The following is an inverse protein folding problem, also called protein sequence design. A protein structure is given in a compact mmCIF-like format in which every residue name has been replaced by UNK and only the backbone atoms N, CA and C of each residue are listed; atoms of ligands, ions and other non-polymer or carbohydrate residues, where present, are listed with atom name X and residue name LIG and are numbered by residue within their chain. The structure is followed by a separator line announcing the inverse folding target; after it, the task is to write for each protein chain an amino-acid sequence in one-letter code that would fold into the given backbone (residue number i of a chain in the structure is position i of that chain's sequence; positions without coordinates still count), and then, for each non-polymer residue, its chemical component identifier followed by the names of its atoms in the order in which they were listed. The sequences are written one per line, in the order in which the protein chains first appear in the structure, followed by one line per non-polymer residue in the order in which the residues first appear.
data_IF_237758987961
#
_entry.id   IF_237758987961
#
_cell.length_a   1.000
_cell.length_b   1.000
_cell.length_c   1.000
_cell.angle_alpha   90.00
_cell.angle_beta   90.00
_cell.angle_gamma   90.00
#
_symmetry.space_group_name_H-M   'P 1'
#
loop_
_entity.id
_entity.type
_entity.pdbx_description
1 polymer ?
#
# COMPACT_ATOMS: atom_id res chain seq x y z
N UNK A 1 -9.31 -31.02 -16.73
CA UNK A 1 -8.50 -31.85 -15.84
C UNK A 1 -7.38 -30.70 -15.38
N UNK A 2 -7.65 -29.76 -15.21
CA UNK A 2 -6.56 -28.41 -14.95
C UNK A 2 -5.12 -29.66 -14.43
N UNK A 3 -4.04 -29.99 -14.53
CA UNK A 3 -2.77 -30.66 -13.79
C UNK A 3 -2.26 -29.40 -13.29
N UNK A 4 -3.20 -28.98 -12.12
CA UNK A 4 -2.12 -28.09 -10.92
C UNK A 4 -1.43 -28.47 -10.23
N UNK A 5 -0.64 -29.19 -10.88
CA UNK A 5 1.03 -30.06 -9.90
C UNK A 5 1.65 -28.08 -9.31
N UNK A 6 1.24 -27.79 -8.97
CA UNK A 6 1.70 -26.79 -7.62
C UNK A 6 2.83 -27.83 -7.21
N UNK A 7 3.91 -27.97 -7.51
CA UNK A 7 5.00 -28.70 -7.00
C UNK A 7 5.35 -28.42 -6.05
N UNK A 8 4.99 -29.09 -4.88
CA UNK A 8 5.16 -29.59 -3.59
C UNK A 8 6.50 -30.05 -2.91
N UNK A 9 7.63 -29.20 -4.10
CA UNK A 9 8.60 -29.34 -3.57
C UNK A 9 9.25 -28.06 -2.82
N UNK A 10 8.03 -27.85 -2.29
CA UNK A 10 9.34 -26.95 -1.05
C UNK A 10 10.18 -27.50 -0.28
N UNK A 11 11.78 -28.20 -0.88
CA UNK A 11 12.51 -28.74 0.46
C UNK A 11 12.58 -27.83 1.88
N UNK A 12 12.41 -28.56 2.44
CA UNK A 12 12.07 -27.57 3.97
C UNK A 12 13.15 -27.73 4.74
N UNK A 13 13.43 -26.67 4.95
CA UNK A 13 14.79 -26.65 5.45
C UNK A 13 14.55 -26.28 6.94
N UNK A 14 15.01 -27.29 7.82
CA UNK A 14 14.79 -27.18 9.06
C UNK A 14 14.98 -25.51 9.83
N UNK A 15 16.28 -25.08 9.40
CA UNK A 15 16.34 -23.39 10.02
C UNK A 15 15.44 -22.99 9.60
N UNK A 16 14.24 -22.81 8.68
CA UNK A 16 13.21 -22.43 9.26
C UNK A 16 12.81 -22.07 10.23
N UNK A 17 12.56 -23.23 11.20
CA UNK A 17 11.58 -23.21 12.79
C UNK A 17 12.49 -22.55 13.53
N UNK A 18 13.58 -21.83 13.59
CA UNK A 18 14.20 -20.96 13.98
C UNK A 18 14.28 -19.38 13.84
N UNK A 19 13.80 -19.42 12.85
CA UNK A 19 13.06 -17.78 12.25
C UNK A 19 12.31 -17.17 12.62
N UNK A 20 12.61 -16.08 13.23
CA UNK A 20 11.89 -14.89 13.72
C UNK A 20 11.10 -14.34 12.65
N UNK A 21 11.87 -14.64 11.10
CA UNK A 21 11.35 -13.90 9.99
C UNK A 21 11.04 -14.34 9.07
N UNK A 22 9.97 -14.66 7.89
CA UNK A 22 10.04 -15.49 7.10
C UNK A 22 9.21 -14.43 5.56
N UNK A 23 9.94 -14.91 4.33
CA UNK A 23 9.79 -14.71 3.25
C UNK A 23 8.85 -14.99 2.37
N UNK A 24 7.80 -15.13 1.80
CA UNK A 24 6.92 -16.21 1.64
C UNK A 24 6.39 -15.80 -0.04
N UNK A 25 6.62 -16.76 -1.01
CA UNK A 25 6.45 -16.21 -2.27
C UNK A 25 5.01 -17.14 -2.96
N UNK A 26 4.00 -15.62 -2.94
CA UNK A 26 2.73 -16.58 -3.32
C UNK A 26 2.49 -16.66 -4.44
N UNK A 27 3.68 -16.43 -5.29
CA UNK A 27 3.31 -16.49 -6.46
C UNK A 27 2.72 -15.66 -7.98
N UNK A 28 2.75 -14.46 -7.30
CA UNK A 28 1.59 -13.02 -7.76
C UNK A 28 2.62 -13.09 -9.51
N UNK A 29 3.57 -13.04 -9.11
CA UNK A 29 4.14 -13.05 -11.14
C UNK A 29 4.02 -13.89 -11.84
N UNK A 30 3.38 -15.23 -11.58
CA UNK A 30 3.32 -16.45 -12.99
C UNK A 30 2.32 -15.42 -13.50
N UNK A 31 2.74 -15.64 -14.80
CA UNK A 31 1.59 -15.49 -15.94
C UNK A 31 0.00 -16.20 -16.00
N UNK A 32 -0.61 -14.96 -16.08
CA UNK A 32 -2.11 -15.22 -15.98
C UNK A 32 -2.89 -15.27 -14.14
N UNK A 33 -2.11 -14.83 -13.20
CA UNK A 33 -2.83 -14.77 -12.02
C UNK A 33 -4.00 -13.68 -12.40
N UNK A 34 -5.21 -14.15 -11.23
CA UNK A 34 -6.27 -13.30 -11.48
C UNK A 34 -6.39 -12.67 -9.94
N UNK A 35 -6.72 -11.72 -9.37
CA UNK A 35 -7.15 -10.77 -7.91
C UNK A 35 -8.09 -11.88 -7.47
N UNK A 36 -8.82 -12.08 -8.77
CA UNK A 36 -10.34 -13.14 -7.97
C UNK A 36 -10.63 -14.38 -8.53
N UNK A 37 -9.51 -14.86 -8.40
CA UNK A 37 -9.34 -16.35 -8.69
C UNK A 37 -9.74 -17.09 -7.31
N UNK A 38 -11.05 -17.39 -6.80
CA UNK A 38 -11.10 -17.89 -5.62
C UNK A 38 -10.23 -19.19 -5.10
N UNK A 39 -10.11 -19.89 -6.60
CA UNK A 39 -9.53 -21.21 -6.12
C UNK A 39 -7.77 -20.90 -5.59
N UNK A 40 -7.14 -19.93 -6.59
CA UNK A 40 -5.86 -19.59 -6.18
C UNK A 40 -5.79 -18.45 -4.49
N UNK A 41 -6.77 -17.91 -4.47
CA UNK A 41 -6.83 -17.35 -3.47
C UNK A 41 -7.06 -18.24 -2.04
N UNK A 42 -7.69 -19.19 -2.05
CA UNK A 42 -7.87 -20.16 -0.87
C UNK A 42 -6.47 -21.15 -0.82
N UNK A 43 -6.05 -21.46 -1.82
CA UNK A 43 -5.04 -22.81 -1.85
C UNK A 43 -3.95 -21.50 -1.25
N UNK A 44 -3.37 -20.58 -1.92
CA UNK A 44 -2.30 -19.59 -1.31
C UNK A 44 -2.47 -19.13 0.21
N UNK A 45 -3.73 -19.08 0.85
CA UNK A 45 -4.52 -18.90 2.17
C UNK A 45 -3.82 -19.81 2.74
N UNK A 46 -4.39 -21.26 2.39
CA UNK A 46 -4.10 -22.69 3.60
C UNK A 46 -2.29 -22.98 3.32
N UNK A 47 -1.78 -22.26 2.16
CA UNK A 47 -0.51 -22.76 2.43
C UNK A 47 -0.03 -21.58 3.43
N UNK A 48 -0.10 -20.32 3.46
CA UNK A 48 0.42 -19.31 4.83
C UNK A 48 -0.26 -19.88 6.06
N UNK A 49 -1.36 -20.59 6.27
CA UNK A 49 -2.08 -20.89 7.64
C UNK A 49 -1.31 -22.04 7.86
N UNK A 50 -0.62 -22.90 6.75
CA UNK A 50 0.02 -23.93 7.05
C UNK A 50 1.92 -23.82 7.67
N UNK A 51 2.01 -22.68 6.79
CA UNK A 51 3.35 -22.16 7.14
C UNK A 51 3.40 -21.51 8.59
N UNK A 52 2.49 -21.11 9.30
CA UNK A 52 2.59 -20.51 10.69
C UNK A 52 2.33 -21.21 11.83
N UNK A 53 1.58 -22.45 11.28
CA UNK A 53 1.59 -23.88 12.20
C UNK A 53 2.87 -24.37 11.74
N UNK A 54 3.65 -24.33 11.46
CA UNK A 54 4.66 -25.17 11.19
C UNK A 54 5.67 -24.13 11.56
N UNK A 55 6.29 -22.76 12.06
CA UNK A 55 6.86 -21.79 12.51
C UNK A 55 6.17 -21.34 13.65
N UNK A 56 6.20 -21.82 14.48
CA UNK A 56 4.81 -21.44 15.72
C UNK A 56 5.67 -19.66 16.60
N UNK A 57 6.93 -19.93 16.17
CA UNK A 57 7.80 -18.80 16.42
C UNK A 57 7.98 -17.02 15.89
N UNK A 58 7.24 -17.41 14.51
CA UNK A 58 7.45 -16.24 13.45
C UNK A 58 6.84 -15.28 14.02
N UNK A 59 7.36 -13.98 14.01
CA UNK A 59 7.02 -12.80 14.34
C UNK A 59 6.64 -11.79 13.08
N UNK A 60 7.40 -12.11 12.25
CA UNK A 60 7.03 -11.50 10.76
C UNK A 60 7.20 -12.07 9.74
N UNK A 61 6.49 -11.56 8.85
CA UNK A 61 6.25 -12.31 7.26
C UNK A 61 6.10 -11.27 6.40
N UNK A 62 7.45 -11.34 5.73
CA UNK A 62 7.12 -10.44 4.21
C UNK A 62 6.36 -11.43 3.14
N UNK A 63 5.07 -10.76 2.72
CA UNK A 63 4.23 -11.22 1.77
C UNK A 63 4.43 -10.95 0.65
N UNK A 64 5.03 -9.66 0.09
CA UNK A 64 5.14 -9.41 -0.91
C UNK A 64 6.52 -8.75 -1.37
N UNK A 65 7.12 -9.16 -1.84
CA UNK A 65 8.33 -8.63 -2.68
C UNK A 65 8.11 -8.28 -4.34
N UNK A 66 8.03 -7.67 -4.65
CA UNK A 66 8.40 -6.79 -6.39
C UNK A 66 7.93 -5.48 -6.75
N UNK A 67 7.31 -5.34 -7.95
CA UNK A 67 7.14 -3.78 -8.45
C UNK A 67 5.49 -3.54 -8.11
N UNK A 68 5.86 -2.27 -8.16
CA UNK A 68 4.26 -1.42 -7.37
C UNK A 68 3.80 -1.34 -8.75
N UNK A 69 3.82 -1.26 -9.69
CA UNK A 69 3.64 -0.75 -10.81
C UNK A 69 2.27 -2.30 -11.80
N UNK A 70 1.28 -2.68 -11.10
CA UNK A 70 0.96 -4.09 -11.32
C UNK A 70 0.40 -3.85 -12.57
N UNK A 71 -0.11 -2.22 -13.29
CA UNK A 71 -0.65 -2.79 -14.77
C UNK A 71 -0.44 -3.08 -15.88
N UNK A 72 0.46 -3.58 -15.80
CA UNK A 72 1.48 -4.27 -16.62
C UNK A 72 1.71 -5.44 -17.08
N UNK A 73 1.45 -5.74 -15.65
CA UNK A 73 1.28 -7.57 -15.55
C UNK A 73 0.73 -8.50 -15.48
N UNK A 74 -0.64 -8.02 -15.17
CA UNK A 74 -1.78 -9.10 -15.30
C UNK A 74 -2.70 -8.30 -15.77
N UNK A 75 -3.81 -9.52 -16.75
CA UNK A 75 -4.66 -9.53 -17.58
C UNK A 75 -5.94 -8.90 -16.58
N UNK A 76 -6.31 -7.49 -16.96
CA UNK A 76 -7.71 -7.08 -15.91
C UNK A 76 -8.60 -8.07 -16.37
N UNK A 77 -9.10 -9.04 -14.99
CA UNK A 77 -10.51 -9.74 -15.53
C UNK A 77 -11.79 -8.44 -15.68
N UNK A 78 -12.81 -9.17 -16.48
CA UNK A 78 -13.89 -8.39 -17.22
C UNK A 78 -14.31 -7.88 -14.90
N UNK A 79 -14.62 -8.56 -13.99
CA UNK A 79 -14.66 -8.04 -12.62
C UNK A 79 -13.92 -6.67 -12.42
N UNK A 80 -12.96 -6.84 -12.25
CA UNK A 80 -12.19 -5.81 -11.95
C UNK A 80 -12.17 -4.48 -12.79
N UNK A 81 -12.20 -4.59 -14.29
CA UNK A 81 -12.72 -3.67 -14.85
C UNK A 81 -13.87 -3.00 -15.21
N UNK A 82 -14.71 -3.69 -14.21
CA UNK A 82 -16.03 -3.44 -14.54
C UNK A 82 -15.96 -2.09 -13.03
N UNK A 83 -15.09 -2.76 -11.60
CA UNK A 83 -14.74 -2.10 -10.84
C UNK A 83 -13.92 -0.41 -10.97
N UNK A 84 -12.91 -1.12 -12.14
CA UNK A 84 -11.98 0.07 -12.48
C UNK A 84 -12.74 1.30 -13.03
N UNK A 85 -14.05 0.85 -13.73
CA UNK A 85 -15.19 2.07 -14.19
C UNK A 85 -15.67 2.16 -13.75
N UNK A 86 -16.68 1.40 -12.33
CA UNK A 86 -17.06 2.30 -11.61
C UNK A 86 -16.53 3.65 -10.62
N UNK A 87 -14.88 2.85 -10.22
CA UNK A 87 -14.40 3.94 -9.16
C UNK A 87 -13.82 5.62 -10.06
N UNK A 88 -13.55 5.27 -11.23
CA UNK A 88 -13.08 6.14 -12.34
C UNK A 88 -14.60 7.01 -12.10
N UNK A 89 -15.93 6.19 -12.57
CA UNK A 89 -16.98 7.36 -12.58
C UNK A 89 -17.16 8.21 -11.17
N UNK A 90 -17.25 7.39 -10.15
CA UNK A 90 -17.25 8.35 -8.67
C UNK A 90 -16.31 9.48 -8.81
N UNK A 91 -15.39 8.97 -9.14
CA UNK A 91 -13.87 9.76 -9.06
C UNK A 91 -13.63 11.05 -9.68
N UNK A 92 -13.44 11.05 -10.59
CA UNK A 92 -12.88 12.22 -11.76
C UNK A 92 -13.69 12.40 -12.78
N UNK A 93 -15.63 11.87 -13.03
CA UNK A 93 -15.94 12.07 -14.23
C UNK A 93 -15.88 12.20 -15.66
N UNK A 94 -14.34 12.17 -15.77
CA UNK A 94 -13.19 12.33 -17.23
C UNK A 94 -13.56 10.63 -17.72
N UNK A 95 -13.32 10.88 -19.12
CA UNK A 95 -13.51 9.72 -20.02
C UNK A 95 -12.39 8.64 -20.09
N UNK A 96 -11.35 8.94 -19.44
CA UNK A 96 -9.89 8.26 -19.84
C UNK A 96 -9.35 8.45 -18.26
N UNK A 97 -9.10 7.66 -17.63
CA UNK A 97 -8.02 7.27 -16.64
C UNK A 97 -6.45 7.47 -16.85
N UNK A 98 -6.08 8.03 -16.22
CA UNK A 98 -4.80 8.30 -16.37
C UNK A 98 -3.80 7.41 -15.96
N UNK A 99 -2.45 7.08 -16.67
CA UNK A 99 -1.73 5.94 -16.25
C UNK A 99 -1.54 6.01 -14.38
N UNK A 100 -1.56 6.86 -14.06
CA UNK A 100 -1.84 7.25 -12.42
C UNK A 100 -2.34 6.31 -11.27
N UNK A 101 -3.67 7.04 -12.34
CA UNK A 101 -5.09 6.21 -11.54
C UNK A 101 -5.21 4.68 -11.72
N UNK A 102 -4.55 3.97 -12.93
CA UNK A 102 -5.15 3.10 -13.25
C UNK A 102 -3.94 2.17 -12.31
N UNK A 103 -2.57 2.72 -11.64
CA UNK A 103 -1.71 2.09 -10.97
C UNK A 103 -2.53 2.46 -9.22
N UNK A 104 -3.14 2.83 -9.14
CA UNK A 104 -3.62 3.69 -8.03
C UNK A 104 -4.85 2.78 -7.44
N UNK A 105 -5.77 2.19 -8.54
CA UNK A 105 -6.39 1.30 -8.67
C UNK A 105 -5.80 -0.39 -8.57
N UNK A 106 -4.87 -0.29 -8.86
CA UNK A 106 -4.14 -1.59 -8.86
C UNK A 106 -3.59 -2.23 -7.87
N UNK A 107 -2.51 -0.90 -6.88
CA UNK A 107 -2.26 -0.97 -5.52
C UNK A 107 -3.00 -1.01 -4.58
N UNK A 108 -4.78 -0.86 -5.14
CA UNK A 108 -5.71 -0.65 -4.02
C UNK A 108 -6.05 -1.87 -3.91
N UNK A 109 -6.10 -2.65 -5.29
CA UNK A 109 -6.83 -4.12 -5.31
C UNK A 109 -5.70 -5.29 -4.62
N UNK A 110 -4.43 -5.23 -4.96
CA UNK A 110 -3.42 -5.93 -4.46
C UNK A 110 -3.03 -5.50 -2.93
N UNK A 111 -2.79 -4.13 -2.37
CA UNK A 111 -3.24 -4.42 -0.99
C UNK A 111 -4.99 -5.15 -0.40
N UNK A 112 -5.83 -4.98 -1.02
CA UNK A 112 -6.76 -5.61 -0.52
C UNK A 112 -6.58 -7.63 -0.56
N UNK A 113 -6.46 -7.83 -1.51
CA UNK A 113 -5.28 -9.32 -1.83
C UNK A 113 -4.75 -9.68 -0.78
N UNK A 114 -3.92 -8.83 -0.40
CA UNK A 114 -2.79 -9.33 0.44
C UNK A 114 -3.49 -9.32 2.41
N UNK A 115 -4.22 -8.25 2.09
CA UNK A 115 -4.86 -8.10 3.39
C UNK A 115 -5.57 -9.64 3.79
N UNK A 116 -6.39 -9.79 2.67
CA UNK A 116 -7.38 -11.33 2.94
C UNK A 116 -6.70 -12.53 3.01
N UNK A 117 -5.41 -12.30 2.02
CA UNK A 117 -4.28 -13.55 2.32
C UNK A 117 -4.08 -13.29 4.14
N UNK A 118 -3.21 -12.55 4.19
CA UNK A 118 -3.35 -12.04 5.74
C UNK A 118 -3.70 -12.79 7.06
N UNK A 119 -5.44 -12.89 6.83
CA UNK A 119 -6.46 -13.14 7.39
C UNK A 119 -6.31 -14.78 7.85
N UNK A 120 -5.08 -15.30 7.11
CA UNK A 120 -5.02 -16.85 7.06
C UNK A 120 -4.21 -17.43 8.23
N UNK A 121 -3.24 -16.40 8.66
CA UNK A 121 -1.77 -15.96 9.83
C UNK A 121 -2.72 -15.25 10.94
N UNK A 122 -1.99 -15.93 12.25
CA UNK A 122 -2.30 -15.49 13.18
C UNK A 122 -2.07 -13.86 13.63
N UNK A 123 -2.85 -13.53 14.31
CA UNK A 123 -3.04 -11.62 14.80
C UNK A 123 -1.68 -11.65 15.36
N UNK A 124 -0.85 -12.21 15.67
CA UNK A 124 0.41 -12.04 16.67
C UNK A 124 1.55 -11.90 15.24
N UNK A 125 1.33 -12.18 14.44
CA UNK A 125 1.79 -12.36 13.21
C UNK A 125 1.79 -10.63 12.40
N UNK A 126 3.15 -9.96 12.26
CA UNK A 126 3.64 -8.69 11.53
C UNK A 126 3.67 -8.93 10.27
N UNK A 127 3.34 -8.16 9.48
CA UNK A 127 2.66 -8.41 7.94
C UNK A 127 3.70 -7.14 7.61
N UNK A 128 4.64 -7.28 6.34
CA UNK A 128 5.62 -6.84 5.29
C UNK A 128 5.44 -6.81 3.90
N UNK A 129 5.61 -5.94 3.34
CA UNK A 129 5.74 -5.82 2.07
C UNK A 129 6.98 -5.00 1.54
N UNK A 130 7.81 -5.49 0.08
CA UNK A 130 8.73 -4.81 -0.30
C UNK A 130 8.52 -4.63 -1.69
N UNK A 131 8.44 -3.46 -2.22
CA UNK A 131 8.68 -2.85 -3.54
C UNK A 131 9.67 -2.86 -4.69
N UNK A 132 9.42 -3.45 -5.58
CA UNK A 132 10.44 -3.18 -6.77
C UNK A 132 10.77 -1.60 -6.80
N UNK A 133 11.34 -1.16 -8.26
CA UNK A 133 10.94 0.02 -9.15
C UNK A 133 10.51 1.18 -8.42
N UNK A 134 10.54 1.73 -7.09
CA UNK A 134 10.31 2.58 -6.56
C UNK A 134 10.77 4.33 -7.22
N UNK A 135 11.99 4.03 -8.01
CA UNK A 135 12.65 4.92 -8.61
C UNK A 135 12.26 5.51 -10.07
N UNK A 136 11.05 4.80 -10.15
CA UNK A 136 10.52 4.54 -11.61
C UNK A 136 9.21 5.93 -11.42
N UNK A 137 9.18 5.86 -10.35
CA UNK A 137 7.49 6.73 -10.10
C UNK A 137 8.09 8.67 -9.77
N UNK A 138 7.36 8.98 -10.28
CA UNK A 138 7.03 10.23 -9.94
C UNK A 138 7.02 10.78 -8.32
N UNK A 139 7.69 11.32 -7.34
CA UNK A 139 7.60 11.42 -6.11
C UNK A 139 6.77 11.73 -5.23
N UNK A 140 5.56 12.43 -5.89
CA UNK A 140 4.23 12.52 -5.50
C UNK A 140 3.32 11.37 -5.67
N UNK A 141 3.47 10.61 -6.70
CA UNK A 141 2.52 9.38 -7.16
C UNK A 141 3.03 8.08 -6.00
N UNK A 142 4.16 8.35 -6.23
CA UNK A 142 5.01 7.15 -5.10
C UNK A 142 4.03 7.47 -3.46
N UNK A 143 3.95 8.77 -3.38
CA UNK A 143 3.59 9.05 -1.80
C UNK A 143 2.36 8.42 -1.55
N UNK A 144 0.91 8.70 -2.98
CA UNK A 144 0.20 8.37 -3.05
C UNK A 144 -0.16 6.81 -2.95
N UNK A 145 1.49 5.72 -4.12
CA UNK A 145 0.94 4.43 -4.29
C UNK A 145 1.12 3.95 -2.51
N UNK A 146 2.07 4.58 -2.27
CA UNK A 146 2.42 3.99 -0.45
C UNK A 146 1.78 4.38 0.42
N UNK A 147 0.53 5.42 0.20
CA UNK A 147 -0.18 5.73 1.48
C UNK A 147 -0.47 5.06 2.36
N UNK A 148 -0.18 5.06 3.73
CA UNK A 148 -0.75 4.91 4.76
C UNK A 148 -2.06 4.04 5.26
N UNK A 149 -2.95 4.36 4.52
CA UNK A 149 -4.19 4.04 3.86
C UNK A 149 -4.38 2.42 3.58
N UNK A 150 -3.79 2.78 2.30
CA UNK A 150 -3.58 1.11 1.81
C UNK A 150 -3.34 0.17 2.41
N UNK A 151 -1.67 0.43 2.83
CA UNK A 151 -1.39 -0.46 3.89
C UNK A 151 -1.04 -0.47 5.06
N UNK A 152 -2.57 -0.13 5.43
CA UNK A 152 -2.65 0.00 7.79
C UNK A 152 -1.83 -1.01 8.21
N UNK A 153 -1.78 -2.20 7.90
CA UNK A 153 -1.69 -3.62 7.88
C UNK A 153 -0.34 -3.91 7.82
N UNK A 154 0.74 -3.34 6.67
CA UNK A 154 1.28 -4.03 6.34
C UNK A 154 2.78 -2.72 6.90
N UNK A 155 3.91 -3.46 7.06
CA UNK A 155 4.95 -2.56 7.24
C UNK A 155 5.86 -2.69 5.77
N UNK A 156 5.99 -0.99 5.21
CA UNK A 156 6.61 -1.11 3.88
C UNK A 156 8.26 -0.97 4.14
N UNK A 157 8.91 -2.16 3.95
CA UNK A 157 10.31 -1.92 4.15
C UNK A 157 11.09 -1.15 3.63
N UNK A 158 10.54 -0.74 2.56
CA UNK A 158 11.23 0.70 1.65
C UNK A 158 10.97 1.47 1.95
N UNK A 159 9.99 1.76 2.80
CA UNK A 159 8.54 3.06 2.50
C UNK A 159 10.14 4.12 2.83
N UNK A 160 10.04 5.65 1.56
CA UNK A 160 11.49 6.61 1.39
C UNK A 160 10.41 7.88 2.00
N UNK A 161 9.33 7.72 2.90
CA UNK A 161 8.42 8.58 4.00
C UNK A 161 8.94 8.46 5.38
N UNK A 162 9.70 8.22 5.79
CA UNK A 162 9.68 8.52 7.13
C UNK A 162 10.44 9.62 8.19
N UNK A 163 10.03 10.96 7.61
CA UNK A 163 10.61 12.52 8.01
C UNK A 163 10.02 12.68 9.62
N UNK A 164 10.34 13.91 9.92
CA UNK A 164 9.79 14.27 10.98
C UNK A 164 9.06 15.93 10.53
N UNK A 165 9.17 15.70 9.02
CA UNK A 165 8.24 16.72 8.56
C UNK A 165 7.20 16.04 7.97
N UNK A 166 6.15 16.44 8.24
CA UNK A 166 4.65 15.62 7.29
C UNK A 166 4.18 16.45 6.65
N UNK A 167 3.68 15.69 5.38
CA UNK A 167 2.39 16.43 4.37
C UNK A 167 1.37 15.40 4.38
N UNK A 168 -0.05 16.43 4.58
CA UNK A 168 -1.39 15.85 4.37
C UNK A 168 -1.28 15.09 3.30
N UNK A 169 -1.57 14.13 2.71
CA UNK A 169 -2.23 13.67 1.57
C UNK A 169 -3.66 13.78 1.60
N UNK A 170 -4.56 14.82 0.68
CA UNK A 170 -5.60 14.66 0.44
C UNK A 170 -5.89 13.15 0.02
N UNK A 171 -7.29 13.00 0.17
CA UNK A 171 -8.02 11.65 -0.40
C UNK A 171 -7.77 11.77 -2.05
N UNK A 172 -8.33 10.66 -2.85
CA UNK A 172 -7.51 10.32 -3.96
C UNK A 172 -8.26 11.04 -5.03
N UNK A 173 -9.88 11.19 -4.55
CA UNK A 173 -10.67 12.01 -5.42
C UNK A 173 -10.26 14.05 -5.70
N UNK A 174 -9.75 14.14 -4.52
CA UNK A 174 -9.02 15.61 -4.42
C UNK A 174 -8.04 15.86 -5.22
N UNK A 175 -7.29 14.91 -5.85
CA UNK A 175 -6.04 15.37 -6.08
C UNK A 175 -6.42 15.28 -7.83
N UNK A 176 -5.70 16.79 -7.91
CA UNK A 176 -5.19 16.73 -9.48
C UNK A 176 -3.67 17.53 -9.40
N UNK A 177 -3.60 17.29 -11.12
CA UNK A 177 -2.26 17.37 -11.64
C UNK A 177 -1.41 19.04 -10.17
N UNK A 178 -1.86 20.16 -10.34
CA UNK A 178 -1.91 21.21 -9.12
C UNK A 178 -1.73 20.45 -8.29
N UNK A 179 -2.51 19.65 -6.99
CA UNK A 179 -1.78 19.36 -6.05
C UNK A 179 -0.37 18.46 -6.34
N UNK A 180 -0.73 17.16 -7.06
CA UNK A 180 0.63 16.42 -7.03
C UNK A 180 1.90 17.55 -7.28
N UNK A 181 1.83 18.71 -7.73
CA UNK A 181 2.74 19.33 -8.14
C UNK A 181 3.23 20.10 -6.59
N UNK A 182 2.21 20.44 -5.90
CA UNK A 182 2.51 20.85 -4.74
C UNK A 182 3.33 20.05 -3.37
N UNK A 183 2.57 18.53 -3.87
CA UNK A 183 3.26 17.69 -3.28
C UNK A 183 4.24 17.46 -3.40
N UNK A 184 5.18 17.43 -4.86
CA UNK A 184 6.53 17.47 -4.89
C UNK A 184 7.08 18.23 -4.43
N UNK A 185 6.79 19.54 -4.74
CA UNK A 185 7.37 20.68 -4.28
C UNK A 185 7.81 20.92 -2.23
N UNK A 186 7.23 19.91 -1.92
CA UNK A 186 7.25 19.96 -0.46
C UNK A 186 8.62 18.72 -0.01
N UNK A 187 8.21 17.56 -0.96
CA UNK A 187 9.12 16.41 -0.90
C UNK A 187 10.47 16.95 -1.54
N UNK A 188 10.41 18.00 -2.49
CA UNK A 188 11.82 18.10 -2.64
C UNK A 188 12.26 19.05 -2.18
N UNK A 189 11.52 20.19 -1.11
CA UNK A 189 12.49 21.12 -0.16
C UNK A 189 13.35 20.41 1.11
N UNK A 190 12.62 19.53 1.37
CA UNK A 190 13.23 18.04 2.17
C UNK A 190 13.75 17.06 1.57
N UNK A 191 14.64 17.25 0.69
CA UNK A 191 15.25 16.25 0.29
C UNK A 191 14.31 14.60 0.17
N UNK A 192 13.65 14.42 0.05
CA UNK A 192 12.08 13.36 0.47
C UNK A 192 11.90 12.74 1.66
N UNK A 193 12.41 13.20 2.70
CA UNK A 193 12.94 13.41 4.04
C UNK A 193 11.57 14.24 5.07
N UNK A 194 10.39 13.19 4.35
CA UNK A 194 9.38 14.02 5.00
C UNK A 194 7.86 12.70 5.02
N UNK A 195 7.27 12.55 5.87
CA UNK A 195 6.05 11.63 6.36
C UNK A 195 4.47 12.39 5.05
N UNK A 196 4.50 10.62 4.53
CA UNK A 196 3.37 11.39 4.00
C UNK A 196 2.28 10.44 4.79
N UNK A 197 1.61 11.54 5.31
CA UNK A 197 0.42 11.44 5.99
C UNK A 197 -1.37 11.04 5.21
N UNK A 198 -1.85 10.45 5.52
CA UNK A 198 -3.25 10.43 5.28
C UNK A 198 -4.08 11.13 6.23
N UNK A 199 -5.02 11.80 5.64
CA UNK A 199 -5.76 12.97 6.51
C UNK A 199 -7.05 12.10 7.39
N UNK A 200 -7.19 11.08 7.82
CA UNK A 200 -7.40 9.74 7.82
C UNK A 200 -6.57 9.37 9.37
N UNK A 201 -5.34 9.36 8.99
CA UNK A 201 -4.24 8.95 9.94
C UNK A 201 -3.85 9.95 10.79
N UNK A 202 -4.04 11.37 10.55
CA UNK A 202 -3.30 12.29 11.26
C UNK A 202 -3.28 12.08 12.87
N UNK A 203 -4.58 11.91 13.53
CA UNK A 203 -4.14 11.61 15.06
C UNK A 203 -3.20 10.69 15.39
N UNK A 204 -3.06 9.35 14.43
CA UNK A 204 -2.23 8.22 14.52
C UNK A 204 -0.38 8.75 14.59
N UNK A 205 -0.18 9.34 13.29
CA UNK A 205 0.68 10.14 12.45
C UNK A 205 1.59 10.79 12.75
N UNK A 206 1.05 11.96 13.82
CA UNK A 206 1.44 13.44 13.68
C UNK A 206 2.64 13.30 15.31
N UNK A 207 2.36 12.03 15.31
CA UNK A 207 4.01 12.17 16.95
C UNK A 207 5.07 12.31 16.31
N UNK A 208 6.08 13.26 16.91
CA UNK A 208 7.52 13.35 16.75
C UNK A 208 7.59 14.24 15.73
N UNK A 209 6.53 15.16 15.00
CA UNK A 209 6.25 15.73 13.87
C UNK A 209 6.61 17.09 14.90
N UNK A 210 7.97 17.88 13.59
CA UNK A 210 7.75 19.57 13.97
C UNK A 210 7.23 20.73 13.68
N UNK A 211 6.28 19.71 11.68
CA UNK A 211 5.93 20.43 11.22
C UNK A 211 4.96 20.04 10.27
N UNK A 212 3.77 20.44 10.08
CA UNK A 212 2.65 19.20 9.16
C UNK A 212 2.42 20.76 7.83
N UNK A 213 2.17 20.23 6.17
CA UNK A 213 2.07 21.12 5.39
C UNK A 213 1.01 20.57 4.83
N UNK A 214 0.01 21.04 4.47
CA UNK A 214 -1.39 21.17 4.45
C UNK A 214 -1.29 21.89 2.53
N UNK A 215 -2.69 21.01 2.40
CA UNK A 215 -3.26 21.55 0.97
C UNK A 215 -3.93 22.70 0.64
N UNK A 216 -4.00 24.00 0.88
CA UNK A 216 -5.03 24.65 0.96
C UNK A 216 -6.39 24.52 -0.28
N UNK A 217 -7.63 24.33 0.81
CA UNK A 217 -8.66 23.99 0.23
C UNK A 217 -9.12 22.43 -0.45
N UNK A 218 -8.03 21.71 0.06
CA UNK A 218 -8.10 20.32 -0.32
C UNK A 218 -7.63 19.44 0.90
N UNK A 219 -8.19 20.34 2.04
CA UNK A 219 -8.24 19.33 2.83
C UNK A 219 -10.16 19.03 3.60
N UNK A 220 -10.43 18.04 4.07
CA UNK A 220 -11.37 17.67 3.99
C UNK A 220 -12.24 18.20 5.53
N UNK A 221 -13.16 18.04 6.06
CA UNK A 221 -13.58 18.57 7.34
C UNK A 221 -12.76 17.71 8.30
N UNK A 222 -12.93 16.42 8.08
CA UNK A 222 -12.00 15.18 9.09
C UNK A 222 -10.35 16.27 9.34
N UNK A 223 -9.92 16.11 8.37
CA UNK A 223 -8.52 16.62 8.27
C UNK A 223 -8.19 17.66 8.71
N UNK A 224 -8.93 18.61 8.57
CA UNK A 224 -9.05 20.06 9.16
C UNK A 224 -9.33 20.11 10.94
N UNK A 225 -10.02 19.05 11.54
CA UNK A 225 -10.17 18.75 13.01
C UNK A 225 -8.99 18.01 13.49
N UNK A 226 -8.22 16.83 12.29
CA UNK A 226 -6.74 16.58 13.03
C UNK A 226 -5.67 17.33 12.49
N UNK A 227 -5.86 18.87 11.78
CA UNK A 227 -4.63 19.54 12.03
C UNK A 227 -5.23 21.09 13.06
N UNK A 228 -6.30 20.91 13.46
CA UNK A 228 -6.43 21.47 14.67
C UNK A 228 -6.14 21.14 16.13
N UNK A 229 -6.22 19.18 16.08
CA UNK A 229 -5.76 18.80 17.45
C UNK A 229 -4.26 18.89 17.14
N UNK A 230 -3.29 19.34 16.05
CA UNK A 230 -1.89 19.15 16.21
C UNK A 230 -2.18 20.46 16.27
N UNK A 231 -2.21 21.41 15.94
CA UNK A 231 -1.89 23.02 16.83
C UNK A 231 -2.02 23.08 18.25
N UNK A 232 -3.12 22.54 18.54
CA UNK A 232 -3.63 22.34 19.55
C UNK A 232 -2.21 21.94 20.87
N UNK A 233 -1.45 21.10 20.39
CA UNK A 233 -0.78 20.50 20.87
C UNK A 233 1.01 21.24 20.26
N UNK A 234 0.82 22.11 20.04
CA UNK A 234 1.81 23.06 19.34
C UNK A 234 2.82 22.97 18.17
N UNK A 235 2.04 21.80 17.57
CA UNK A 235 2.40 21.60 16.20
C UNK A 235 2.22 22.92 15.24
N UNK A 236 3.09 23.16 14.56
CA UNK A 236 3.18 24.44 13.51
C UNK A 236 2.77 23.90 12.35
N UNK A 237 1.74 24.43 11.84
CA UNK A 237 0.97 24.22 10.19
C UNK A 237 1.42 25.08 9.10
N UNK A 238 1.84 24.17 7.54
CA UNK A 238 1.78 25.49 6.27
C UNK A 238 1.00 24.86 5.57
N UNK A 239 0.24 25.87 5.56
CA UNK A 239 -1.08 25.68 4.22
C UNK A 239 -0.42 26.35 3.21
N UNK A 240 -0.29 25.21 1.96
CA UNK A 240 0.16 25.43 0.38
C UNK A 240 -0.51 25.44 -0.49
#
# INVERSE_FOLDING_TARGET
MLDVSFSSKFNWDPELLEKKFLEIDLGLFKNGFLFDDQIRFQATGNVLESLCQKAPGCEKILLYRGPLDWTKMHPISLSLKNRLDEWMADVYQMKTASLHLQTLFAVNVLSEYLHRIASFAPDTVQFSVFFTDLETFRISHLAQLLSKNRFTHFEIENDPFEGNIGIILPKDEMVDENVLKKIDDVLKLYDHNVRCIPEEMIPQMWHRLEKLYAIDGKVSRFGMRGIQGFEAAEGEVVFI
#
